data_IF_893509977203
#
_entry.id   IF_893509977203
#
_cell.length_a   1.000
_cell.length_b   1.000
_cell.length_c   1.000
_cell.angle_alpha   90.00
_cell.angle_beta   90.00
_cell.angle_gamma   90.00
#
_symmetry.space_group_name_H-M   'P 1'
#
loop_
_entity.id
_entity.type
_entity.pdbx_description
1 polymer ?
#
# COMPACT_ATOMS: atom_id res chain seq x y z
N UNK A 1 -14.93 11.01 -5.70
CA UNK A 1 -14.42 9.60 -4.85
C UNK A 1 -12.78 9.38 -4.57
N UNK A 2 -12.34 9.39 -3.49
CA UNK A 2 -11.33 9.13 -2.79
C UNK A 2 -11.21 7.56 -3.06
N UNK A 3 -10.34 6.99 -4.00
CA UNK A 3 -10.05 5.47 -3.49
C UNK A 3 -9.01 4.97 -2.52
N UNK A 4 -9.01 4.84 -1.40
CA UNK A 4 -8.20 4.22 -0.39
C UNK A 4 -8.28 2.93 -0.12
N UNK A 5 -7.07 2.66 -0.65
CA UNK A 5 -7.01 0.84 -0.04
C UNK A 5 -5.68 0.64 0.77
N UNK A 6 -5.06 1.26 1.71
CA UNK A 6 -4.67 1.67 2.42
C UNK A 6 -5.31 1.51 4.36
N UNK A 7 -5.60 1.13 4.98
CA UNK A 7 -6.28 1.25 6.37
C UNK A 7 -5.76 1.69 7.36
N UNK A 8 -4.60 1.04 7.32
CA UNK A 8 -4.04 1.31 8.88
C UNK A 8 -2.43 1.21 8.26
N UNK A 9 -1.19 2.26 8.52
CA UNK A 9 -0.46 1.93 8.30
C UNK A 9 0.49 1.51 9.98
N UNK A 10 1.34 0.74 10.31
CA UNK A 10 1.50 0.11 11.17
C UNK A 10 2.90 0.45 11.80
N UNK A 11 3.87 0.52 10.79
CA UNK A 11 5.41 1.12 10.67
C UNK A 11 5.86 1.82 9.65
N UNK A 12 6.84 2.06 9.62
CA UNK A 12 7.45 2.88 8.63
C UNK A 12 9.02 3.61 8.95
N UNK A 13 10.03 3.83 7.85
CA UNK A 13 11.20 4.06 8.45
C UNK A 13 11.69 4.96 7.15
N UNK A 14 12.11 6.22 6.77
CA UNK A 14 12.37 6.81 5.58
C UNK A 14 13.40 6.48 4.87
N UNK A 15 12.51 6.32 3.65
CA UNK A 15 13.22 5.77 2.04
C UNK A 15 13.94 4.46 2.40
N UNK A 16 12.64 3.24 3.15
CA UNK A 16 13.71 2.26 3.48
C UNK A 16 12.45 1.59 3.99
N UNK A 17 11.24 0.95 4.88
CA UNK A 17 10.70 -0.24 4.34
C UNK A 17 9.43 0.70 5.14
N UNK A 18 8.07 0.63 4.81
CA UNK A 18 6.71 0.58 5.61
C UNK A 18 5.60 -0.67 5.58
N UNK A 19 5.14 -0.65 6.66
CA UNK A 19 4.03 -1.71 6.69
C UNK A 19 2.78 -0.96 6.91
N UNK A 20 1.63 -1.95 6.44
CA UNK A 20 0.45 -1.39 6.72
C UNK A 20 -0.84 -2.36 6.49
N UNK A 21 -1.91 -2.07 6.75
CA UNK A 21 -3.22 -3.24 6.62
C UNK A 21 -4.17 -2.69 5.60
N UNK A 22 -4.55 -3.19 4.49
CA UNK A 22 -6.11 -3.41 4.09
C UNK A 22 -6.72 -4.40 4.63
N UNK A 23 -8.08 -3.69 5.08
CA UNK A 23 -8.90 -4.45 5.29
C UNK A 23 -10.45 -4.42 4.42
N UNK A 24 -10.67 -5.35 4.32
CA UNK A 24 -12.10 -6.05 3.03
C UNK A 24 -13.30 -6.01 3.69
N UNK A 25 -14.36 -5.27 4.14
CA UNK A 25 -15.31 -5.10 4.35
C UNK A 25 -16.69 -5.73 3.59
N UNK A 26 -17.62 -6.35 4.19
CA UNK A 26 -18.48 -6.85 3.19
C UNK A 26 -19.32 -5.80 2.46
N UNK A 27 -19.28 -4.63 2.69
CA UNK A 27 -20.04 -3.56 2.28
C UNK A 27 -19.62 -2.86 1.32
N UNK A 28 -17.94 -3.12 0.82
CA UNK A 28 -17.01 -2.73 -0.05
C UNK A 28 -17.83 -3.06 -1.84
N UNK A 29 -17.98 -1.78 -2.46
CA UNK A 29 -18.99 -1.76 -3.43
C UNK A 29 -17.79 -2.74 -4.89
N UNK A 30 -16.65 -2.86 -4.86
CA UNK A 30 -16.52 -3.70 -5.65
C UNK A 30 -16.49 -5.28 -5.63
N UNK A 31 -17.15 -5.50 -3.96
CA UNK A 31 -17.41 -7.20 -3.93
C UNK A 31 -18.84 -7.45 -4.26
N UNK A 32 -19.72 -6.38 -5.20
CA UNK A 32 -20.61 -7.03 -5.60
C UNK A 32 -20.42 -7.33 -6.46
N UNK A 33 -20.74 -8.95 -6.62
CA UNK A 33 -20.56 -9.77 -7.56
C UNK A 33 -21.51 -9.88 -8.81
N UNK A 34 -20.92 -8.68 -10.01
CA UNK A 34 -22.06 -9.12 -11.22
C UNK A 34 -21.79 -10.78 -11.61
N UNK A 35 -22.91 -11.43 -11.61
CA UNK A 35 -22.58 -12.57 -12.16
C UNK A 35 -22.78 -13.84 -11.18
N UNK A 36 -22.78 -13.52 -9.94
CA UNK A 36 -22.89 -14.65 -9.21
C UNK A 36 -21.51 -15.19 -8.68
N UNK A 37 -20.72 -14.94 -9.00
CA UNK A 37 -19.34 -15.41 -8.48
C UNK A 37 -18.76 -14.74 -7.47
N UNK A 38 -18.38 -15.75 -6.15
CA UNK A 38 -17.72 -15.41 -4.71
C UNK A 38 -17.57 -14.03 -4.74
N UNK A 39 -17.75 -13.01 -4.03
CA UNK A 39 -17.19 -11.77 -3.49
C UNK A 39 -15.57 -11.63 -3.38
N UNK A 40 -15.02 -11.39 -3.76
CA UNK A 40 -13.40 -10.77 -3.42
C UNK A 40 -12.80 -9.67 -3.81
N UNK A 41 -12.14 -9.24 -3.61
CA UNK A 41 -11.67 -8.24 -3.80
C UNK A 41 -10.76 -8.38 -5.04
N UNK A 42 -11.02 -7.44 -6.19
CA UNK A 42 -10.56 -7.82 -7.33
C UNK A 42 -8.28 -7.71 -7.21
N UNK A 43 -7.88 -8.69 -7.83
CA UNK A 43 -6.31 -8.78 -7.94
C UNK A 43 -5.99 -7.45 -8.30
N UNK A 44 -6.11 -6.72 -9.08
CA UNK A 44 -6.00 -4.85 -9.25
C UNK A 44 -5.65 -4.30 -8.22
N UNK A 45 -6.88 -4.27 -7.74
CA UNK A 45 -7.06 -3.69 -6.24
C UNK A 45 -6.20 -4.13 -5.21
N UNK A 46 -5.77 -5.15 -5.42
CA UNK A 46 -4.65 -5.58 -4.25
C UNK A 46 -3.58 -4.81 -4.40
N UNK A 47 -2.97 -4.36 -6.03
CA UNK A 47 -2.19 -4.15 -6.60
C UNK A 47 -1.92 -2.95 -6.45
N UNK A 48 -3.13 -2.01 -6.20
CA UNK A 48 -3.54 -0.57 -5.90
C UNK A 48 -3.34 -0.71 -4.44
N UNK A 49 -3.07 -1.44 -3.96
CA UNK A 49 -3.21 -1.06 -2.29
C UNK A 49 -1.60 -1.25 -2.05
N UNK A 50 -1.14 -1.84 -2.51
CA UNK A 50 0.43 -2.30 -2.40
C UNK A 50 1.23 -0.94 -3.25
N UNK A 51 0.79 0.02 -4.25
CA UNK A 51 1.66 0.69 -4.66
C UNK A 51 0.69 1.77 -3.65
N UNK A 52 -0.22 2.27 -3.28
CA UNK A 52 -0.39 3.06 -2.02
C UNK A 52 0.15 3.38 -1.05
N UNK A 53 0.68 2.09 -0.75
CA UNK A 53 1.31 1.19 1.13
C UNK A 53 2.89 1.99 0.43
N UNK A 54 2.92 2.05 -0.81
CA UNK A 54 4.46 2.59 -1.46
C UNK A 54 5.05 4.37 -1.62
N UNK A 55 3.60 4.45 -2.18
CA UNK A 55 3.57 5.92 -2.35
C UNK A 55 3.39 6.77 -0.56
N UNK A 56 3.15 6.20 0.10
CA UNK A 56 2.73 6.71 1.71
C UNK A 56 4.41 6.76 2.15
N UNK A 57 4.88 5.77 2.06
CA UNK A 57 6.48 5.85 2.29
C UNK A 57 7.32 6.89 1.54
N UNK A 58 7.02 6.91 0.35
CA UNK A 58 8.11 8.68 -0.12
C UNK A 58 7.41 9.19 0.15
N UNK A 59 6.26 10.20 0.66
CA UNK A 59 5.28 10.71 0.98
C UNK A 59 6.24 11.45 2.75
N UNK A 60 5.91 10.43 3.10
CA UNK A 60 6.48 10.59 4.86
C UNK A 60 7.61 10.75 5.26
N UNK A 61 8.49 10.15 3.91
CA UNK A 61 10.09 10.02 3.86
C UNK A 61 10.35 12.01 3.29
N UNK A 62 9.94 12.27 2.81
CA UNK A 62 10.15 13.63 2.13
C UNK A 62 9.14 14.93 2.77
N UNK A 63 8.75 14.58 3.89
CA UNK A 63 7.86 15.36 4.46
C UNK A 63 6.72 16.04 3.24
N UNK A 64 6.00 15.23 3.04
CA UNK A 64 5.24 15.59 2.05
C UNK A 64 5.13 16.42 0.78
N UNK A 65 6.42 16.11 -0.07
CA UNK A 65 7.05 16.89 -0.63
C UNK A 65 6.80 16.22 -2.09
N UNK A 66 6.66 15.18 -1.92
CA UNK A 66 7.26 14.25 -3.23
C UNK A 66 5.98 12.94 -2.99
N UNK A 67 5.85 12.80 -4.21
CA UNK A 67 4.89 11.56 -4.52
C UNK A 67 6.04 10.22 -5.48
N UNK A 68 5.65 9.13 -5.30
CA UNK A 68 6.26 7.84 -6.07
C UNK A 68 4.57 7.52 -6.98
N UNK A 69 5.37 8.21 -8.42
CA UNK A 69 4.53 7.75 -9.54
C UNK A 69 4.56 6.17 -9.89
N UNK A 70 3.72 5.44 -10.13
CA UNK A 70 4.07 3.95 -10.64
C UNK A 70 4.72 4.05 -12.07
N UNK A 71 5.64 3.44 -12.68
CA UNK A 71 5.95 3.66 -14.25
C UNK A 71 6.14 2.38 -14.80
N UNK A 72 6.65 1.52 -14.03
CA UNK A 72 6.88 0.37 -14.54
C UNK A 72 6.73 -0.72 -13.33
N UNK A 73 6.51 -2.00 -13.85
CA UNK A 73 6.15 -3.29 -12.91
C UNK A 73 7.01 -4.12 -13.46
N UNK A 74 8.16 -5.00 -12.65
CA UNK A 74 8.76 -5.94 -13.71
C UNK A 74 8.02 -7.57 -13.15
N UNK A 75 7.72 -7.60 -12.00
CA UNK A 75 6.69 -9.16 -11.62
C UNK A 75 5.76 -8.86 -10.84
N UNK A 76 4.33 -8.67 -10.92
CA UNK A 76 3.07 -9.00 -10.02
C UNK A 76 2.89 -10.34 -9.79
N UNK A 77 2.91 -11.09 -8.60
CA UNK A 77 2.51 -12.26 -8.27
C UNK A 77 1.22 -12.46 -7.42
N UNK A 78 0.02 -13.21 -8.01
CA UNK A 78 -0.51 -13.17 -7.35
C UNK A 78 -0.99 -14.68 -6.89
N UNK A 79 -0.99 -14.80 -5.28
CA UNK A 79 -1.25 -16.57 -4.95
C UNK A 79 -2.78 -16.83 -4.41
N UNK A 80 -3.67 -16.63 -4.66
CA UNK A 80 -5.37 -16.40 -4.20
C UNK A 80 -5.85 -15.26 -4.14
N UNK A 81 -7.10 -15.07 -3.37
CA UNK A 81 -7.72 -13.91 -3.19
C UNK A 81 -8.13 -13.08 -2.19
N UNK A 82 -8.62 -12.41 -2.17
CA UNK A 82 -8.74 -11.32 -0.67
C UNK A 82 -9.90 -11.18 -0.62
N UNK A 83 -10.91 -12.00 0.14
CA UNK A 83 -12.36 -12.13 0.74
C UNK A 83 -12.16 -11.36 1.57
N UNK A 84 -13.96 -11.00 1.96
CA UNK A 84 -14.32 -10.18 2.81
C UNK A 84 -14.35 -10.46 4.36
N UNK A 85 -13.76 -9.91 5.47
CA UNK A 85 -13.67 -10.08 6.99
C UNK A 85 -12.21 -10.66 6.56
N UNK A 86 -11.46 -10.75 5.56
CA UNK A 86 -10.00 -10.69 5.67
C UNK A 86 -9.42 -9.12 5.98
N UNK A 87 -7.91 -9.83 6.35
CA UNK A 87 -6.93 -8.26 6.63
C UNK A 87 -6.10 -8.90 5.43
N UNK A 88 -5.34 -7.96 4.74
CA UNK A 88 -3.86 -8.11 3.90
C UNK A 88 -3.15 -7.10 4.89
N UNK A 89 -2.09 -7.87 5.30
CA UNK A 89 -0.74 -7.12 5.86
C UNK A 89 0.31 -7.44 4.56
N UNK A 90 1.16 -6.00 4.75
CA UNK A 90 1.75 -5.68 3.72
C UNK A 90 2.77 -4.76 3.90
N UNK A 91 4.25 -5.16 3.53
CA UNK A 91 5.61 -4.82 3.45
C UNK A 91 5.67 -4.51 2.18
N UNK A 92 6.13 -2.53 2.16
CA UNK A 92 6.88 -2.15 1.32
C UNK A 92 8.40 -1.95 1.37
N UNK A 93 9.63 -2.32 0.30
CA UNK A 93 10.86 -1.55 0.92
C UNK A 93 11.31 -0.61 -0.23
N UNK A 94 11.71 0.22 0.07
CA UNK A 94 12.42 0.75 -1.30
C UNK A 94 13.86 -0.10 -1.31
N UNK A 95 13.99 -0.71 -2.18
CA UNK A 95 15.15 -1.65 -2.76
C UNK A 95 16.54 -1.12 -3.83
N UNK A 96 16.23 0.65 -4.33
CA UNK A 96 17.23 1.46 -4.55
C UNK A 96 16.23 2.46 -4.85
N UNK A 97 17.65 3.60 -4.45
CA UNK A 97 17.03 4.86 -5.16
C UNK A 97 17.76 5.43 -5.69
N UNK A 98 17.26 6.54 -6.34
CA UNK A 98 18.09 7.40 -7.79
C UNK A 98 17.51 8.61 -7.70
N UNK A 99 18.37 9.89 -8.73
CA UNK A 99 17.73 10.92 -8.47
C UNK A 99 16.87 10.92 -9.62
N UNK A 100 16.48 9.84 -10.44
CA UNK A 100 15.48 9.95 -11.56
C UNK A 100 14.06 9.00 -10.91
N UNK A 101 14.62 8.24 -9.77
CA UNK A 101 13.61 7.20 -8.99
C UNK A 101 13.86 6.32 -8.13
N UNK A 102 12.55 5.95 -7.94
CA UNK A 102 12.80 4.98 -6.53
C UNK A 102 12.57 2.94 -7.38
N UNK A 103 12.89 2.31 -6.72
CA UNK A 103 12.59 0.81 -7.28
C UNK A 103 11.80 -0.05 -5.59
N UNK A 104 10.73 -0.29 -6.44
CA UNK A 104 9.65 -0.68 -4.86
C UNK A 104 9.71 -2.15 -5.34
N UNK A 105 10.07 -2.74 -3.64
CA UNK A 105 9.62 -4.29 -3.86
C UNK A 105 9.05 -4.96 -2.70
N UNK A 106 7.93 -5.14 -2.53
CA UNK A 106 7.19 -5.91 -1.36
C UNK A 106 6.21 -7.27 -0.99
N UNK A 107 5.73 -7.53 -0.08
CA UNK A 107 4.23 -8.80 -0.14
C UNK A 107 3.85 -8.16 0.45
N UNK A 108 2.36 -8.67 0.54
CA UNK A 108 1.08 -8.59 1.28
C UNK A 108 0.47 -10.39 1.38
N UNK A 109 0.31 -10.35 3.06
CA UNK A 109 0.33 -11.33 3.57
C UNK A 109 -1.39 -11.65 4.34
N UNK A 110 -1.75 -12.75 4.21
CA UNK A 110 -3.33 -12.98 4.78
C UNK A 110 -2.78 -14.30 5.87
N UNK A 111 -3.23 -14.32 7.19
CA UNK A 111 -2.59 -15.19 8.19
C UNK A 111 -1.52 -15.90 7.95
N UNK A 112 -0.35 -15.12 7.81
CA UNK A 112 0.72 -15.30 7.32
C UNK A 112 1.49 -15.75 5.51
N UNK A 113 0.37 -16.21 5.10
CA UNK A 113 0.94 -16.24 3.50
C UNK A 113 0.62 -15.55 2.37
N UNK A 114 1.22 -15.40 1.54
CA UNK A 114 1.71 -14.39 0.98
C UNK A 114 0.46 -14.44 -0.29
N UNK A 115 -0.20 -13.52 0.10
CA UNK A 115 -1.29 -13.57 -1.09
C UNK A 115 -1.00 -12.51 -2.78
N UNK A 116 0.13 -11.37 -2.52
CA UNK A 116 0.47 -10.78 -3.74
C UNK A 116 2.39 -10.30 -3.03
N UNK A 117 3.00 -10.68 -4.14
CA UNK A 117 4.55 -10.21 -4.08
C UNK A 117 4.62 -8.96 -5.25
N UNK A 118 5.39 -8.21 -5.11
CA UNK A 118 5.59 -7.00 -6.54
C UNK A 118 7.32 -7.07 -6.56
N UNK A 119 8.13 -6.69 -7.62
CA UNK A 119 9.34 -7.01 -7.49
C UNK A 119 9.74 -5.92 -8.60
N UNK A 120 10.66 -5.00 -8.25
CA UNK A 120 10.89 -4.33 -9.27
C UNK A 120 9.88 -3.32 -9.98
N UNK A 121 8.59 -2.64 -9.11
CA UNK A 121 8.12 -1.79 -8.90
C UNK A 121 9.31 -0.31 -9.27
N UNK A 122 9.29 0.35 -10.45
CA UNK A 122 9.84 1.54 -10.40
C UNK A 122 8.51 2.79 -10.30
N UNK A 123 9.09 3.79 -9.69
CA UNK A 123 8.25 4.79 -9.50
C UNK A 123 9.12 5.97 -9.61
N UNK A 124 8.41 7.05 -10.35
CA UNK A 124 9.02 8.38 -10.30
C UNK A 124 8.73 9.15 -9.93
N UNK A 125 9.49 10.19 -8.94
CA UNK A 125 9.47 11.20 -8.35
C UNK A 125 8.69 12.25 -9.11
N UNK A 126 7.40 12.88 -8.24
CA UNK A 126 6.70 14.20 -8.77
C UNK A 126 6.45 14.29 -7.39
N UNK A 127 6.32 16.34 -7.88
CA UNK A 127 6.01 17.10 -6.73
C UNK A 127 4.68 16.67 -6.18
N UNK A 128 4.27 16.60 -5.13
CA UNK A 128 3.31 15.68 -4.47
C UNK A 128 2.28 17.39 -4.25
N UNK A 129 2.61 18.92 -4.58
CA UNK A 129 1.85 19.67 -4.38
C UNK A 129 0.97 20.16 -5.71
N UNK A 130 1.43 19.33 -6.92
CA UNK A 130 0.84 19.37 -7.87
C UNK A 130 -0.33 18.43 -7.99
N UNK A 131 -0.69 17.41 -7.10
CA UNK A 131 -1.25 16.65 -7.06
C UNK A 131 -2.39 16.15 -5.67
N UNK A 132 -1.66 16.95 -4.97
CA UNK A 132 -2.42 16.66 -3.33
C UNK A 132 -2.50 17.42 -2.76
N UNK A 133 -2.85 17.94 -1.36
CA UNK A 133 -2.66 19.47 -0.63
C UNK A 133 -2.06 18.05 0.78
N UNK A 134 -0.88 18.46 1.11
CA UNK A 134 -0.02 18.29 1.87
C UNK A 134 -0.68 18.17 3.24
N UNK A 135 -1.29 19.25 3.64
CA UNK A 135 -2.33 19.18 5.09
C UNK A 135 -3.29 18.00 5.06
N UNK A 136 -3.97 17.72 3.85
CA UNK A 136 -5.18 16.94 3.76
C UNK A 136 -4.23 15.63 4.20
N UNK A 137 -2.79 15.55 3.27
CA UNK A 137 -2.77 14.18 4.13
C UNK A 137 -2.22 14.05 5.37
N UNK A 138 -1.39 15.30 6.16
CA UNK A 138 -1.16 15.17 7.11
C UNK A 138 -2.28 14.78 8.23
N UNK A 139 -3.23 15.16 7.97
CA UNK A 139 -4.79 14.66 8.68
C UNK A 139 -5.25 13.21 8.35
N UNK A 140 -4.83 12.93 7.12
CA UNK A 140 -5.31 11.52 6.78
C UNK A 140 -4.16 10.66 7.29
N UNK A 141 -3.04 11.10 7.10
CA UNK A 141 -2.18 10.12 7.95
C UNK A 141 -2.38 10.01 9.41
N UNK A 142 -2.17 11.38 10.37
CA UNK A 142 -2.80 11.30 11.56
C UNK A 142 -4.41 9.97 11.86
N UNK A 143 -4.46 10.17 10.80
CA UNK A 143 -6.15 8.79 11.21
C UNK A 143 -5.45 7.68 10.95
N UNK A 144 -4.58 7.46 9.98
CA UNK A 144 -4.60 6.03 9.47
C UNK A 144 -3.32 5.51 10.48
N UNK A 145 -2.48 6.20 10.62
CA UNK A 145 -1.13 5.62 11.51
C UNK A 145 -1.71 5.14 12.59
N UNK A 146 -1.31 3.77 12.90
CA UNK A 146 -1.60 2.99 14.50
C UNK A 146 -0.39 2.22 14.46
N UNK A 147 0.48 2.57 15.30
CA UNK A 147 1.92 1.96 15.53
C UNK A 147 1.41 0.40 16.58
N UNK A 148 1.93 -0.78 15.68
CA UNK A 148 1.93 -2.23 16.51
C UNK A 148 2.79 -1.63 17.82
N UNK A 149 2.43 -1.80 19.13
CA UNK A 149 2.92 -2.11 20.20
C UNK A 149 4.25 -2.79 20.00
N UNK A 150 5.10 -2.78 20.74
CA UNK A 150 6.44 -2.97 20.29
C UNK A 150 5.83 -3.91 21.15
N UNK A 151 6.47 -5.58 20.52
CA UNK A 151 5.97 -6.86 22.00
C UNK A 151 7.33 -6.90 22.71
N UNK A 152 7.40 -6.30 23.69
CA UNK A 152 8.40 -6.51 25.08
C UNK A 152 8.94 -7.81 24.87
N UNK A 153 10.44 -7.66 24.48
CA UNK A 153 10.87 -8.96 24.38
C UNK A 153 11.20 -9.48 25.92
N UNK A 154 10.11 -10.45 26.25
CA UNK A 154 10.43 -11.02 27.65
C UNK A 154 11.55 -12.03 27.66
#
# INVERSE_FOLDING_TARGET
MKFRFVDKITSWSPYRQITGIKAVSFEEYCLKAAFGEEPRLPETLLLESFLQLGNWLILLSSNFKTMAMPVRISEVRYDGYLLPGRQLRMSVSVTRQRDDGFELSGEGRVDGRVMISGLGCLAAPVPAAEFVNADDLRVLFSEIYEPEAAVAES
#
